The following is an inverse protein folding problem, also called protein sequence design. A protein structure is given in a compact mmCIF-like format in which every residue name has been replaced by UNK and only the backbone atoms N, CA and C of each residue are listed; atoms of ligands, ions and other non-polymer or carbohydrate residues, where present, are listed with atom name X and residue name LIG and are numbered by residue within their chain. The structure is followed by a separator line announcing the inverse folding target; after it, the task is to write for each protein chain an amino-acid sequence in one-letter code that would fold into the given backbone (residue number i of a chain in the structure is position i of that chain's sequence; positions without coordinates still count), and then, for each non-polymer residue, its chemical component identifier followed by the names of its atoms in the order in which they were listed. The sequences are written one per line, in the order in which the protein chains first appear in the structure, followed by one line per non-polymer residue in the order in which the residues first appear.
data_IF_198307391583
#
_entry.id   IF_198307391583
#
_cell.length_a   1.000
_cell.length_b   1.000
_cell.length_c   1.000
_cell.angle_alpha   90.00
_cell.angle_beta   90.00
_cell.angle_gamma   90.00
#
_symmetry.space_group_name_H-M   'P 1'
#
loop_
_entity.id
_entity.type
_entity.pdbx_description
1 polymer ?
#
# COMPACT_ATOMS: atom_id res chain seq x y z
N UNK A 1 4.18 22.39 -15.01
CA UNK A 1 3.19 21.26 -15.35
C UNK A 1 2.20 21.86 -16.83
N UNK A 2 1.29 23.24 -16.61
CA UNK A 2 0.66 23.11 -17.70
C UNK A 2 1.36 24.08 -18.53
N UNK A 3 2.11 24.99 -18.27
CA UNK A 3 2.98 25.63 -19.27
C UNK A 3 3.97 24.75 -20.20
N UNK A 4 4.67 23.79 -19.31
CA UNK A 4 5.86 23.05 -19.57
C UNK A 4 5.28 21.87 -20.92
N UNK A 5 3.95 21.17 -20.52
CA UNK A 5 3.02 20.44 -21.88
C UNK A 5 2.91 21.26 -22.45
N UNK A 6 2.28 22.68 -22.67
CA UNK A 6 2.32 23.76 -23.91
C UNK A 6 3.31 23.97 -24.53
N UNK A 7 4.81 23.98 -24.07
CA UNK A 7 6.09 24.51 -24.68
C UNK A 7 6.28 23.25 -25.10
N UNK A 8 6.71 21.50 -24.63
CA UNK A 8 7.08 20.67 -24.92
C UNK A 8 5.95 20.12 -26.32
N UNK A 9 4.62 19.76 -26.41
CA UNK A 9 3.72 19.92 -27.62
C UNK A 9 3.81 20.46 -28.81
N UNK A 10 4.44 21.50 -28.89
CA UNK A 10 4.28 22.36 -29.86
C UNK A 10 3.30 22.62 -31.11
N UNK A 11 2.34 22.02 -29.86
CA UNK A 11 0.84 21.73 -31.37
C UNK A 11 0.33 22.37 -30.18
N UNK A 12 -1.57 22.92 -31.69
CA UNK A 12 -2.43 23.18 -30.62
C UNK A 12 -3.10 22.06 -29.88
N UNK A 13 -3.01 21.09 -30.23
CA UNK A 13 -3.88 20.00 -29.55
C UNK A 13 -3.08 19.44 -28.14
N UNK A 14 -2.71 20.04 -27.31
CA UNK A 14 -2.09 20.17 -26.03
C UNK A 14 -2.96 19.38 -25.26
N UNK A 15 -4.18 20.26 -25.04
CA UNK A 15 -5.46 20.13 -24.29
C UNK A 15 -5.94 18.32 -24.17
N UNK A 16 -6.72 17.78 -25.58
CA UNK A 16 -6.88 16.30 -25.76
C UNK A 16 -5.76 15.20 -25.30
N UNK A 17 -4.30 15.74 -25.83
CA UNK A 17 -3.38 14.84 -25.30
C UNK A 17 -3.12 15.06 -23.35
N UNK A 18 -3.43 15.92 -22.83
CA UNK A 18 -3.32 16.34 -21.46
C UNK A 18 -4.25 15.33 -20.98
N UNK A 19 -5.85 15.92 -21.11
CA UNK A 19 -6.93 14.58 -20.74
C UNK A 19 -6.52 13.26 -21.23
N UNK A 20 -5.82 12.68 -22.02
CA UNK A 20 -5.51 11.40 -22.01
C UNK A 20 -4.36 10.76 -22.00
N UNK A 21 -3.54 12.36 -20.94
CA UNK A 21 -2.01 11.25 -20.17
C UNK A 21 -2.59 11.51 -18.57
N UNK A 22 -4.00 12.45 -18.30
CA UNK A 22 -4.41 12.65 -17.16
C UNK A 22 -5.09 11.10 -17.15
N UNK A 23 -5.68 10.70 -17.70
CA UNK A 23 -6.82 9.10 -17.77
C UNK A 23 -5.86 7.99 -17.47
N UNK A 24 -4.70 8.01 -18.56
CA UNK A 24 -3.84 6.79 -18.45
C UNK A 24 -3.50 6.62 -16.88
N UNK A 25 -2.91 7.92 -16.80
CA UNK A 25 -2.46 7.81 -15.64
C UNK A 25 -2.80 7.84 -14.18
N UNK A 26 -4.14 8.50 -14.31
CA UNK A 26 -5.21 7.51 -13.31
C UNK A 26 -5.63 6.25 -13.06
N UNK A 27 -6.15 5.74 -14.25
CA UNK A 27 -6.03 4.17 -14.30
C UNK A 27 -4.77 3.55 -13.87
N UNK A 28 -3.61 3.96 -14.32
CA UNK A 28 -2.33 3.28 -13.84
C UNK A 28 -2.30 3.10 -11.88
N UNK A 29 -2.83 4.50 -11.54
CA UNK A 29 -2.59 4.89 -9.83
C UNK A 29 -3.79 3.75 -9.43
N UNK A 30 -4.58 3.89 -9.67
CA UNK A 30 -6.00 2.70 -9.59
C UNK A 30 -5.50 1.66 -9.81
N UNK A 31 -4.79 0.83 -10.34
CA UNK A 31 -4.52 -0.73 -10.89
C UNK A 31 -3.45 -0.48 -9.44
N UNK A 32 -2.24 0.11 -9.51
CA UNK A 32 -1.44 0.27 -8.27
C UNK A 32 -2.22 -0.46 -7.06
N UNK A 33 -3.04 0.80 -6.67
CA UNK A 33 -3.84 0.77 -5.54
C UNK A 33 -4.29 -0.32 -4.92
N UNK A 34 -4.99 -1.50 -6.54
CA UNK A 34 -5.42 -2.67 -6.04
C UNK A 34 -4.43 -3.51 -5.55
N UNK A 35 -3.33 -3.76 -6.43
CA UNK A 35 -2.47 -4.21 -6.46
C UNK A 35 -1.86 -4.46 -5.05
N UNK A 36 -1.23 -3.53 -4.68
CA UNK A 36 -1.13 -2.63 -3.13
C UNK A 36 -2.04 -3.60 -1.96
N UNK A 37 -3.24 -3.53 -2.33
CA UNK A 37 -4.77 -4.11 -1.16
C UNK A 37 -4.63 -5.10 -1.45
N UNK A 38 -4.53 -6.06 -2.22
CA UNK A 38 -3.71 -7.49 -2.64
C UNK A 38 -3.14 -7.71 -1.73
N UNK A 39 -1.91 -7.62 -1.46
CA UNK A 39 -0.68 -7.62 -1.24
C UNK A 39 -0.99 -7.41 0.66
N UNK A 40 -1.67 -5.96 0.77
CA UNK A 40 -2.42 -5.79 2.26
C UNK A 40 -3.07 -6.73 2.77
N UNK A 41 -3.68 -7.34 1.93
CA UNK A 41 -4.52 -8.59 2.21
C UNK A 41 -3.91 -9.52 3.19
N UNK A 42 -3.22 -10.05 2.00
CA UNK A 42 -2.30 -11.44 2.20
C UNK A 42 -1.27 -10.62 3.04
N UNK A 43 -0.54 -10.19 3.96
CA UNK A 43 0.02 -10.01 4.57
C UNK A 43 -0.63 -9.31 5.98
N UNK A 44 -1.53 -8.87 5.97
CA UNK A 44 -2.57 -8.71 7.38
C UNK A 44 -3.32 -10.47 7.70
N UNK A 45 -2.97 -11.39 6.61
CA UNK A 45 -4.05 -12.74 7.19
C UNK A 45 -2.56 -13.06 7.63
N UNK A 46 -1.36 -12.86 7.29
CA UNK A 46 0.12 -13.84 8.30
C UNK A 46 0.15 -13.02 9.17
N UNK A 47 -0.01 -11.88 9.12
CA UNK A 47 -0.29 -11.24 10.80
C UNK A 47 -0.62 -11.39 11.78
N UNK A 48 -1.89 -11.79 11.16
CA UNK A 48 -3.27 -12.49 11.72
C UNK A 48 -2.76 -13.79 12.59
N UNK A 49 -2.46 -14.57 11.54
CA UNK A 49 -2.25 -15.97 12.22
C UNK A 49 -0.75 -16.45 13.11
N UNK A 50 0.33 -15.40 12.55
CA UNK A 50 1.24 -15.25 13.97
C UNK A 50 0.87 -15.16 15.24
N UNK A 51 0.12 -13.58 15.18
CA UNK A 51 -0.51 -12.96 16.43
C UNK A 51 -0.59 -14.47 17.09
N UNK A 52 -1.91 -14.63 16.51
CA UNK A 52 -2.77 -16.20 17.30
C UNK A 52 -1.39 -17.17 17.87
N UNK A 53 -0.59 -17.78 16.95
CA UNK A 53 0.54 -18.69 16.93
C UNK A 53 0.97 -17.99 18.37
N UNK A 54 1.21 -16.75 18.29
CA UNK A 54 2.48 -16.00 19.63
C UNK A 54 1.73 -16.09 21.06
N UNK A 55 0.52 -15.87 21.10
CA UNK A 55 -0.86 -16.43 21.69
C UNK A 55 -0.66 -17.39 22.62
N UNK A 56 -0.48 -18.87 21.76
CA UNK A 56 -0.77 -20.20 21.45
C UNK A 56 0.79 -20.27 22.17
N UNK A 57 1.61 -20.03 22.28
CA UNK A 57 3.00 -20.28 22.57
C UNK A 57 3.22 -19.81 23.97
N UNK A 58 2.44 -18.69 24.26
CA UNK A 58 2.38 -17.30 25.43
C UNK A 58 1.76 -18.79 26.63
N UNK A 59 0.33 -19.08 26.06
CA UNK A 59 -0.39 -20.36 27.13
C UNK A 59 0.56 -21.18 27.52
N UNK A 60 1.10 -22.13 26.77
CA UNK A 60 2.53 -22.82 27.35
C UNK A 60 3.30 -22.63 28.80
N UNK A 61 3.02 -21.48 29.39
CA UNK A 61 3.69 -20.41 30.37
C UNK A 61 4.12 -21.16 31.35
N UNK A 62 4.41 -22.79 31.33
CA UNK A 62 5.71 -22.84 32.16
C UNK A 62 6.71 -23.76 31.37
N UNK A 63 6.64 -23.39 30.20
CA UNK A 63 8.33 -24.08 29.25
C UNK A 63 9.18 -22.59 29.12
N UNK A 64 10.31 -23.11 29.41
CA UNK A 64 11.26 -21.78 28.91
C UNK A 64 11.57 -21.08 27.33
N UNK A 65 11.64 -22.48 26.91
CA UNK A 65 11.92 -22.08 25.45
C UNK A 65 10.70 -21.79 24.39
N UNK A 66 9.12 -22.11 24.97
CA UNK A 66 8.08 -21.32 24.43
C UNK A 66 7.88 -19.43 24.91
N UNK A 67 8.33 -19.56 26.15
CA UNK A 67 8.12 -18.13 26.44
C UNK A 67 9.09 -17.56 25.65
N UNK A 68 10.66 -17.33 25.48
CA UNK A 68 11.18 -17.13 24.89
C UNK A 68 11.04 -16.95 23.53
N UNK A 69 10.25 -17.99 22.92
CA UNK A 69 10.01 -17.73 21.21
C UNK A 69 9.27 -17.05 21.11
N UNK A 70 8.02 -16.58 21.90
CA UNK A 70 6.87 -16.14 21.79
C UNK A 70 7.10 -14.26 21.94
N UNK A 71 8.23 -14.32 23.02
CA UNK A 71 9.13 -12.81 23.20
C UNK A 71 9.76 -12.47 21.73
N UNK A 72 10.73 -13.26 21.53
CA UNK A 72 10.96 -12.81 20.06
C UNK A 72 10.52 -12.08 18.92
N UNK A 73 9.40 -13.52 18.78
CA UNK A 73 7.92 -13.56 17.51
C UNK A 73 7.17 -12.11 17.96
N UNK A 74 7.18 -11.72 19.13
CA UNK A 74 6.68 -10.13 19.32
C UNK A 74 7.52 -8.91 18.32
N UNK A 75 8.56 -9.36 19.37
CA UNK A 75 9.46 -8.15 18.57
C UNK A 75 9.48 -8.13 16.81
N UNK A 76 9.46 -9.08 16.19
CA UNK A 76 9.42 -9.38 15.03
C UNK A 76 8.10 -8.59 14.50
N UNK A 77 6.70 -9.14 14.87
CA UNK A 77 5.31 -9.28 14.84
C UNK A 77 5.44 -7.28 14.74
N UNK A 78 5.98 -6.90 15.64
CA UNK A 78 5.90 -5.17 15.56
C UNK A 78 6.30 -4.69 14.45
N UNK A 79 7.39 -4.84 14.01
CA UNK A 79 8.08 -4.78 12.30
C UNK A 79 6.67 -4.77 10.99
N UNK A 80 6.69 -6.11 11.78
CA UNK A 80 5.45 -6.87 10.27
C UNK A 80 4.15 -5.96 10.23
N UNK A 81 3.77 -5.39 11.48
CA UNK A 81 2.57 -4.67 11.52
C UNK A 81 2.83 -3.35 11.17
N UNK A 82 4.16 -2.89 11.49
CA UNK A 82 4.66 -1.62 10.69
C UNK A 82 4.40 -1.23 9.41
N UNK A 83 5.27 -2.55 8.42
CA UNK A 83 4.87 -2.67 6.85
C UNK A 83 3.71 -2.63 6.80
N UNK A 84 2.24 -3.65 7.08
CA UNK A 84 1.13 -3.66 7.06
C UNK A 84 0.88 -2.07 6.92
N UNK A 85 1.03 -0.96 8.20
CA UNK A 85 0.62 -0.23 8.37
C UNK A 85 0.97 0.80 6.83
N UNK A 86 2.59 1.30 6.76
CA UNK A 86 2.55 1.88 5.53
C UNK A 86 2.18 1.36 4.28
N UNK A 87 2.34 -0.13 3.85
CA UNK A 87 1.20 -0.52 2.90
C UNK A 87 0.08 0.12 2.97
N UNK A 88 -0.79 0.24 3.93
CA UNK A 88 -1.91 0.67 3.61
C UNK A 88 -1.74 2.39 3.41
N UNK A 89 -1.13 2.78 3.66
CA UNK A 89 -0.81 4.24 3.51
C UNK A 89 -0.69 4.57 1.88
N UNK A 90 0.40 4.02 1.93
CA UNK A 90 1.29 3.87 0.31
C UNK A 90 -0.70 3.56 -0.69
N UNK A 91 -1.25 2.48 -0.56
CA UNK A 91 -2.70 2.23 -1.46
C UNK A 91 -3.45 3.56 -1.39
N UNK A 92 -3.67 4.32 -0.05
CA UNK A 92 -4.49 5.49 0.34
C UNK A 92 -4.13 6.60 -0.81
N UNK A 93 -2.74 7.15 -0.63
CA UNK A 93 -1.89 7.89 -1.66
C UNK A 93 -2.51 7.69 -3.27
N UNK A 94 -2.33 6.23 -3.62
CA UNK A 94 -2.30 5.79 -4.69
C UNK A 94 -3.95 6.00 -5.09
N UNK A 95 -4.97 5.64 -4.46
CA UNK A 95 -6.10 6.08 -4.13
C UNK A 95 -6.73 7.61 -4.84
N UNK A 96 -5.71 8.32 -3.58
CA UNK A 96 -6.50 9.77 -3.99
C UNK A 96 -6.05 10.57 -4.51
N UNK A 97 -4.37 10.06 -5.34
CA UNK A 97 -3.94 10.49 -6.40
C UNK A 97 -4.84 10.37 -8.10
N UNK A 98 -4.96 9.08 -8.06
CA UNK A 98 -6.17 8.94 -9.43
C UNK A 98 -7.46 9.76 -9.45
N UNK A 99 -7.80 10.11 -8.01
CA UNK A 99 -9.13 11.05 -7.84
C UNK A 99 -9.03 12.17 -7.99
N UNK A 100 -7.52 12.64 -7.61
CA UNK A 100 -7.01 13.73 -7.74
C UNK A 100 -6.88 14.10 -9.81
N UNK A 101 -6.71 13.27 -10.06
CA UNK A 101 -6.46 13.01 -11.79
C UNK A 101 -7.75 12.96 -12.88
N UNK A 102 -9.02 12.34 -12.02
CA UNK A 102 -10.20 12.13 -12.04
C UNK A 102 -10.62 13.59 -12.10
N UNK A 103 -10.42 14.96 -11.67
CA UNK A 103 -11.16 15.89 -11.17
C UNK A 103 -10.82 16.83 -12.85
N UNK A 104 -9.34 16.21 -13.49
CA UNK A 104 -9.02 17.15 -14.03
C UNK A 104 -9.11 16.38 -16.03
N UNK A 105 -10.45 15.51 -15.80
CA UNK A 105 -10.55 15.07 -16.80
C UNK A 105 -12.39 15.17 -17.31
#
# INVERSE_FOLDING_TARGET
MVSELRSTSKSANWEPMFVLYCQRSADEDYRLAREINKVVMEVNGVVMAKDQYIEELGSLGTRHVPSKMAEFLREIQRSDKEIVAKLQILMREMELNARKKDLFI
#
